data_IF_799540543110
#
_entry.id   IF_799540543110
#
_cell.length_a   1.000
_cell.length_b   1.000
_cell.length_c   1.000
_cell.angle_alpha   90.00
_cell.angle_beta   90.00
_cell.angle_gamma   90.00
#
_symmetry.space_group_name_H-M   'P 1'
#
loop_
_entity.id
_entity.type
_entity.pdbx_description
1 polymer ?
#
# COMPACT_ATOMS: atom_id res chain seq x y z
N UNK A 1 0.80 14.20 -27.87
CA UNK A 1 0.84 13.80 -26.54
C UNK A 1 0.92 14.59 -25.23
N UNK A 2 -0.33 14.29 -24.90
CA UNK A 2 -0.34 15.49 -23.90
C UNK A 2 1.12 15.54 -22.46
N UNK A 3 1.50 16.24 -22.37
CA UNK A 3 3.01 16.22 -21.63
C UNK A 3 2.43 16.79 -19.78
N UNK A 4 2.07 15.53 -18.59
CA UNK A 4 1.45 15.51 -17.62
C UNK A 4 3.15 16.26 -16.97
N UNK A 5 2.97 17.45 -16.76
CA UNK A 5 4.50 17.81 -15.57
C UNK A 5 3.96 18.03 -14.40
N UNK A 6 4.47 16.55 -13.52
CA UNK A 6 4.11 16.56 -12.26
C UNK A 6 5.48 17.20 -11.72
N UNK A 7 5.01 18.55 -11.12
CA UNK A 7 5.83 19.48 -10.82
C UNK A 7 5.61 19.61 -8.80
N UNK A 8 4.52 19.17 -8.65
CA UNK A 8 4.41 19.04 -7.14
C UNK A 8 3.59 17.80 -6.73
N UNK A 9 3.74 16.78 -6.53
CA UNK A 9 3.45 15.92 -5.65
C UNK A 9 2.75 16.14 -4.45
N UNK A 10 1.71 16.74 -3.86
CA UNK A 10 1.45 17.15 -2.33
C UNK A 10 1.43 15.57 -1.55
N UNK A 11 1.74 15.92 -0.49
CA UNK A 11 2.40 15.11 0.41
C UNK A 11 0.81 14.14 0.76
N UNK A 12 -0.73 15.12 0.93
CA UNK A 12 -1.69 14.66 1.06
C UNK A 12 -1.99 13.47 0.01
N UNK A 13 -1.75 13.74 -1.45
CA UNK A 13 -1.76 12.80 -2.31
C UNK A 13 -1.47 11.42 -2.17
N UNK A 14 0.32 11.95 -2.06
CA UNK A 14 0.76 10.60 -1.78
C UNK A 14 0.43 10.01 -0.75
N UNK A 15 0.21 10.06 0.27
CA UNK A 15 -0.29 9.74 1.63
C UNK A 15 -1.80 8.98 1.04
N UNK A 16 -2.69 9.68 0.44
CA UNK A 16 -3.48 8.50 -0.15
C UNK A 16 -2.99 7.17 -1.21
N UNK A 17 -2.69 7.86 -1.97
CA UNK A 17 -1.81 7.01 -3.10
C UNK A 17 -1.37 5.62 -2.22
N UNK A 18 -0.92 5.75 -1.50
CA UNK A 18 -0.07 4.54 -0.28
C UNK A 18 -1.27 4.02 0.01
N UNK A 19 -1.95 4.56 1.25
CA UNK A 19 -3.39 3.92 1.78
C UNK A 19 -4.07 3.31 0.97
N UNK A 20 -4.38 3.85 -0.33
CA UNK A 20 -5.00 2.97 -1.33
C UNK A 20 -4.30 1.29 -1.64
N UNK A 21 -2.92 1.76 -1.83
CA UNK A 21 -2.22 0.66 -2.16
C UNK A 21 -1.93 -0.39 -1.51
N UNK A 22 -2.10 0.10 0.26
CA UNK A 22 -1.78 -0.70 1.35
C UNK A 22 -3.26 -1.67 1.85
N UNK A 23 -4.38 -0.52 1.74
CA UNK A 23 -5.53 -1.69 1.65
C UNK A 23 -6.18 -2.50 0.65
N UNK A 24 -5.69 -2.05 -0.43
CA UNK A 24 -5.81 -3.54 -1.83
C UNK A 24 -4.78 -4.65 -1.29
N UNK A 25 -3.67 -4.37 -0.83
CA UNK A 25 -2.31 -5.22 -0.62
C UNK A 25 -3.34 -6.24 0.33
N UNK A 26 -3.94 -5.39 2.00
CA UNK A 26 -4.69 -6.21 3.31
C UNK A 26 -6.06 -6.69 2.62
N UNK A 27 -6.89 -6.26 1.10
CA UNK A 27 -7.72 -6.87 0.73
C UNK A 27 -7.49 -8.44 0.24
N UNK A 28 -6.00 -8.58 -0.20
CA UNK A 28 -5.77 -9.57 -1.31
C UNK A 28 -4.89 -10.39 -0.04
N UNK A 29 -4.21 -10.00 0.90
CA UNK A 29 -3.61 -11.10 1.91
C UNK A 29 -5.09 -11.52 3.10
N UNK A 30 -6.31 -11.09 2.88
CA UNK A 30 -7.50 -10.96 4.05
C UNK A 30 -7.73 -12.42 2.79
N UNK A 31 -7.79 -12.05 1.47
CA UNK A 31 -8.54 -12.92 0.79
C UNK A 31 -8.11 -14.43 0.67
N UNK A 32 -6.55 -14.01 0.50
CA UNK A 32 -6.01 -15.34 0.54
C UNK A 32 -6.12 -16.71 1.93
N UNK A 33 -6.25 -15.54 3.11
CA UNK A 33 -5.72 -16.05 4.61
C UNK A 33 -7.47 -16.76 4.29
N UNK A 34 -8.65 -15.92 3.45
CA UNK A 34 -10.43 -16.75 4.25
C UNK A 34 -10.35 -18.15 2.96
N UNK A 35 -9.66 -18.31 1.49
CA UNK A 35 -9.52 -19.68 0.78
C UNK A 35 -8.38 -20.67 1.75
N UNK A 36 -7.30 -20.08 2.18
CA UNK A 36 -6.59 -21.18 2.92
C UNK A 36 -7.86 -21.85 3.81
N UNK A 37 -8.59 -20.96 4.87
CA UNK A 37 -9.34 -21.70 5.87
C UNK A 37 -10.51 -22.26 5.13
N UNK A 38 -11.24 -22.16 4.19
CA UNK A 38 -11.79 -23.25 3.43
C UNK A 38 -10.97 -24.96 2.92
N UNK A 39 -10.27 -24.94 3.06
CA UNK A 39 -9.16 -26.31 2.63
C UNK A 39 -8.94 -26.74 4.01
N UNK A 40 -9.78 -26.49 5.02
CA UNK A 40 -9.27 -26.96 6.60
C UNK A 40 -7.71 -26.43 7.12
N UNK A 41 -6.97 -25.64 6.33
CA UNK A 41 -5.65 -25.11 6.68
C UNK A 41 -6.15 -23.74 8.15
N UNK A 42 -5.70 -24.12 9.13
CA UNK A 42 -5.98 -23.39 10.35
C UNK A 42 -5.34 -22.01 10.89
N UNK A 43 -6.58 -21.41 9.87
CA UNK A 43 -6.13 -20.00 10.14
C UNK A 43 -6.38 -19.45 11.57
N UNK A 44 -5.61 -18.43 12.20
CA UNK A 44 -5.71 -17.78 13.13
C UNK A 44 -5.71 -16.54 13.33
N UNK A 45 -6.92 -15.86 13.99
CA UNK A 45 -6.73 -14.78 14.52
C UNK A 45 -6.67 -14.81 16.12
N UNK A 46 -5.45 -13.82 16.50
CA UNK A 46 -5.11 -13.81 17.92
C UNK A 46 -5.59 -11.96 17.92
N UNK A 47 -6.34 -12.30 19.15
CA UNK A 47 -6.72 -11.30 19.55
C UNK A 47 -6.88 -10.67 21.29
N UNK A 48 -5.20 -10.64 21.92
CA UNK A 48 -4.87 -10.74 22.98
C UNK A 48 -5.01 -12.18 23.31
N UNK A 49 -5.44 -12.32 24.17
CA UNK A 49 -6.66 -14.01 24.44
C UNK A 49 -7.14 -14.61 24.40
N UNK A 50 -8.17 -13.84 23.11
CA UNK A 50 -8.60 -14.43 21.91
C UNK A 50 -8.28 -15.05 21.07
N UNK A 51 -8.55 -16.51 20.97
CA UNK A 51 -8.13 -17.16 19.63
C UNK A 51 -9.42 -17.74 19.11
N UNK A 52 -9.09 -17.20 17.74
CA UNK A 52 -10.67 -17.91 16.69
C UNK A 52 -9.73 -18.25 15.84
N UNK A 53 -10.34 -19.00 15.01
CA UNK A 53 -9.80 -20.77 13.96
C UNK A 53 -10.63 -20.42 12.98
N UNK A 54 -10.37 -21.41 11.98
CA UNK A 54 -11.07 -21.42 11.16
C UNK A 54 -11.61 -20.52 10.15
N UNK A 55 -12.36 -20.75 9.75
CA UNK A 55 -13.04 -19.61 8.56
C UNK A 55 -13.68 -18.25 9.34
N UNK A 56 -14.07 -18.47 10.35
CA UNK A 56 -14.35 -17.35 11.11
C UNK A 56 -13.26 -16.22 11.68
N UNK A 57 -11.89 -16.71 11.94
CA UNK A 57 -10.40 -16.35 11.74
C UNK A 57 -9.98 -15.82 9.83
N UNK A 58 -10.80 -16.44 9.45
CA UNK A 58 -10.80 -15.83 7.89
C UNK A 58 -11.51 -14.77 7.38
N UNK A 59 -12.56 -14.70 8.10
CA UNK A 59 -13.97 -13.87 7.43
C UNK A 59 -13.17 -12.06 8.71
N UNK A 60 -12.75 -12.48 9.76
CA UNK A 60 -12.04 -11.33 10.52
C UNK A 60 -11.03 -10.78 9.88
N UNK A 61 -9.91 -11.39 9.80
CA UNK A 61 -8.65 -11.25 8.77
C UNK A 61 -9.47 -10.62 7.28
N UNK A 62 -9.84 -10.49 6.74
CA UNK A 62 -10.87 -9.63 5.46
C UNK A 62 -10.99 -8.53 5.99
N UNK A 63 -11.14 -8.28 7.05
CA UNK A 63 -11.61 -6.73 7.62
C UNK A 63 -10.01 -6.34 8.46
N UNK A 64 -9.65 -6.95 9.22
CA UNK A 64 -8.38 -6.66 9.96
C UNK A 64 -7.47 -6.31 9.34
N UNK A 65 -7.14 -7.07 8.20
CA UNK A 65 -5.83 -7.05 7.51
C UNK A 65 -5.80 -5.37 6.67
N UNK A 66 -6.75 -5.23 5.51
CA UNK A 66 -7.18 -4.20 5.33
C UNK A 66 -6.76 -2.66 6.26
N UNK A 67 -7.31 -2.54 7.41
CA UNK A 67 -7.66 -1.64 8.43
C UNK A 67 -5.67 -1.53 8.79
N UNK A 68 -5.66 -2.79 9.16
CA UNK A 68 -3.75 -2.51 10.15
C UNK A 68 -2.89 -2.29 8.88
N UNK A 69 -2.99 -2.54 7.50
CA UNK A 69 -1.95 -2.56 6.38
C UNK A 69 -2.63 -0.57 6.11
N UNK A 70 -3.67 -0.37 5.85
CA UNK A 70 -4.43 1.14 5.73
C UNK A 70 -3.40 2.15 6.37
N UNK A 71 -3.73 1.63 8.02
CA UNK A 71 -2.31 2.50 9.00
C UNK A 71 -1.18 2.49 9.09
N UNK A 72 -0.71 1.27 8.65
CA UNK A 72 0.88 1.49 8.43
C UNK A 72 1.27 1.86 7.05
N UNK A 73 0.39 2.17 6.35
CA UNK A 73 0.50 2.93 4.53
C UNK A 73 1.17 4.25 4.90
N UNK A 74 0.22 4.78 6.12
CA UNK A 74 0.31 6.44 6.92
C UNK A 74 1.68 6.04 7.28
N UNK A 75 2.02 5.47 8.23
CA UNK A 75 3.49 5.47 9.00
C UNK A 75 4.47 5.70 7.75
N UNK A 76 4.06 4.29 6.59
CA UNK A 76 5.13 4.17 5.90
C UNK A 76 5.01 5.46 4.84
N UNK A 77 4.01 5.82 4.51
CA UNK A 77 4.00 7.46 3.62
C UNK A 77 4.92 8.50 4.01
N UNK A 78 5.15 8.88 5.55
CA UNK A 78 5.73 9.83 6.48
C UNK A 78 7.39 9.71 5.73
N UNK A 79 7.61 8.44 5.92
CA UNK A 79 9.15 8.07 5.68
C UNK A 79 9.64 8.11 4.33
N UNK A 80 8.52 7.40 3.60
CA UNK A 80 8.94 7.15 1.98
C UNK A 80 8.80 8.54 1.38
N UNK A 81 8.43 9.53 1.68
CA UNK A 81 7.76 10.88 0.95
C UNK A 81 8.97 11.70 0.81
N UNK A 82 9.64 11.87 1.96
CA UNK A 82 11.01 12.45 1.65
C UNK A 82 12.16 11.64 0.65
N UNK A 83 12.30 10.69 0.71
CA UNK A 83 13.32 9.55 -0.36
C UNK A 83 12.35 10.31 -2.31
N UNK A 84 10.86 9.84 -1.63
CA UNK A 84 10.49 9.88 -2.82
C UNK A 84 10.41 10.93 -3.93
N UNK A 85 10.50 12.24 -2.74
CA UNK A 85 10.25 13.96 -3.22
C UNK A 85 11.88 14.23 -4.01
N UNK A 86 12.88 13.66 -3.26
CA UNK A 86 13.90 13.53 -3.59
C UNK A 86 14.63 13.28 -4.64
N UNK A 87 13.98 11.80 -5.00
CA UNK A 87 14.05 11.42 -6.46
C UNK A 87 13.53 11.50 -7.05
N UNK A 88 12.01 12.37 -7.06
CA UNK A 88 11.74 13.12 -8.40
C UNK A 88 12.40 14.24 -8.91
N UNK A 89 12.61 15.27 -7.74
CA UNK A 89 13.70 16.02 -7.61
C UNK A 89 14.80 16.22 -8.60
N UNK A 90 15.71 14.78 -8.18
CA UNK A 90 16.95 14.38 -9.04
C UNK A 90 16.52 13.75 -10.40
N UNK A 91 15.97 12.67 -10.54
CA UNK A 91 15.44 12.03 -11.62
C UNK A 91 14.57 12.81 -12.47
N UNK A 92 13.47 13.25 -12.19
CA UNK A 92 12.59 14.47 -12.98
C UNK A 92 13.71 15.56 -13.67
N UNK A 93 14.36 15.82 -12.75
CA UNK A 93 14.97 16.85 -13.74
C UNK A 93 16.26 16.24 -14.92
N UNK A 94 16.88 15.03 -14.71
CA UNK A 94 17.28 14.66 -16.02
C UNK A 94 16.23 14.22 -17.27
N UNK A 95 14.79 13.74 -16.64
CA UNK A 95 14.46 13.15 -17.85
C UNK A 95 14.08 14.49 -18.59
N UNK A 96 14.03 15.29 -18.21
CA UNK A 96 13.33 16.78 -18.81
C UNK A 96 14.61 17.30 -20.00
N UNK A 97 16.00 17.00 -19.11
CA UNK A 97 16.96 17.70 -20.02
C UNK A 97 17.93 16.84 -21.02
N UNK A 98 16.89 15.10 -21.07
CA UNK A 98 17.68 14.46 -22.35
C UNK A 98 16.61 14.28 -23.21
N UNK A 99 15.30 14.78 -22.78
CA UNK A 99 14.38 15.15 -24.36
C UNK A 99 14.42 16.68 -25.12
N UNK A 100 15.28 17.45 -24.24
CA UNK A 100 15.61 18.57 -25.10
C UNK A 100 17.09 18.31 -26.19
N UNK A 101 17.50 16.88 -25.95
CA UNK A 101 18.98 16.96 -26.16
C UNK A 101 19.05 15.76 -27.51
N UNK A 102 17.79 16.20 -28.26
CA UNK A 102 17.33 15.58 -29.26
C UNK A 102 16.77 16.53 -30.39
N UNK A 103 17.71 16.77 -31.03
CA UNK A 103 17.74 17.36 -32.20
C UNK A 103 16.61 16.69 -33.03
#
# INVERSE_FOLDING_TARGET
MQEIKINNIKFSSFVKLNIVIQIALGIFVGLIGLLISFFSQNVYFNAGDFKITGILAGMINLIFFPLTLGITGIFISIFAYFPFKYWVKIFGLRIFTMCESKD
#
